data_IF_064988527560
#
_entry.id   IF_064988527560
#
_cell.length_a   1.000
_cell.length_b   1.000
_cell.length_c   1.000
_cell.angle_alpha   90.00
_cell.angle_beta   90.00
_cell.angle_gamma   90.00
#
_symmetry.space_group_name_H-M   'P 1'
#
loop_
_entity.id
_entity.type
_entity.pdbx_description
1 polymer ?
#
# COMPACT_ATOMS: atom_id res chain seq x y z
N UNK A 1 31.86 -2.87 4.82
CA UNK A 1 30.63 -2.54 4.21
C UNK A 1 29.68 -3.68 4.22
N UNK A 2 28.10 -3.87 4.86
CA UNK A 2 27.16 -4.75 4.34
C UNK A 2 26.71 -4.19 3.07
N UNK A 3 26.55 -4.37 1.54
CA UNK A 3 25.61 -4.25 1.04
C UNK A 3 24.52 -4.76 1.01
N UNK A 4 23.38 -3.78 0.94
CA UNK A 4 21.90 -4.18 0.96
C UNK A 4 21.37 -5.27 -0.20
N UNK A 5 20.79 -6.66 1.02
CA UNK A 5 20.32 -7.04 0.20
C UNK A 5 19.23 -6.92 -1.02
N UNK A 6 18.49 -5.54 -0.94
CA UNK A 6 17.62 -5.29 -1.62
C UNK A 6 17.25 -3.53 -1.61
N UNK A 7 17.28 -2.95 -2.62
CA UNK A 7 16.84 -1.91 -2.93
C UNK A 7 15.38 -1.38 -3.57
N UNK A 8 14.86 -0.73 -3.00
CA UNK A 8 13.07 -0.63 -2.87
C UNK A 8 12.97 1.12 -3.37
N UNK A 9 12.78 1.23 -4.38
CA UNK A 9 11.70 2.54 -4.37
C UNK A 9 10.34 2.62 -4.46
N UNK A 10 9.53 3.93 -4.30
CA UNK A 10 8.22 3.76 -5.02
C UNK A 10 6.85 2.77 -4.18
N UNK A 11 7.60 2.04 -2.74
CA UNK A 11 6.79 1.11 -2.40
C UNK A 11 5.83 1.55 -1.75
N UNK A 12 4.46 1.25 -2.54
CA UNK A 12 3.42 1.70 -1.89
C UNK A 12 2.50 0.27 -1.59
N UNK A 13 1.56 0.57 -0.38
CA UNK A 13 0.71 0.22 0.27
C UNK A 13 -0.42 0.29 0.50
N UNK A 14 -1.76 -0.80 0.27
CA UNK A 14 -2.69 0.31 0.32
C UNK A 14 -3.83 -1.16 0.97
N UNK A 15 -4.92 -0.54 1.86
CA UNK A 15 -5.52 -1.64 2.28
C UNK A 15 -7.03 -1.32 1.96
N UNK A 16 -8.52 -2.74 2.28
CA UNK A 16 -9.63 -2.82 2.30
C UNK A 16 -9.72 -0.86 3.06
N UNK A 17 -10.41 0.26 2.66
CA UNK A 17 -11.17 1.27 3.59
C UNK A 17 -12.36 0.21 3.85
N UNK A 18 -12.24 0.35 5.29
CA UNK A 18 -13.38 -0.32 6.56
C UNK A 18 -14.83 0.52 6.53
N UNK A 19 -14.51 2.20 6.41
CA UNK A 19 -15.59 3.24 6.72
C UNK A 19 -16.37 3.61 5.14
N UNK A 20 -15.91 3.12 4.18
CA UNK A 20 -16.52 3.24 2.59
C UNK A 20 -16.92 1.79 2.28
N UNK A 21 -18.13 1.27 3.08
CA UNK A 21 -18.90 0.05 3.00
C UNK A 21 -19.12 0.00 1.13
N UNK A 22 -18.58 -1.29 0.58
CA UNK A 22 -19.21 -1.19 -0.78
C UNK A 22 -20.50 -1.53 -1.03
N UNK A 23 -21.45 -0.91 -2.29
CA UNK A 23 -22.68 -1.47 -2.68
C UNK A 23 -23.00 -2.82 -2.91
N UNK A 24 -21.94 -2.88 -3.95
CA UNK A 24 -21.47 -4.28 -4.49
C UNK A 24 -20.06 -4.26 -4.62
N UNK A 25 -19.56 -5.77 -4.61
CA UNK A 25 -18.66 -6.14 -4.61
C UNK A 25 -17.27 -6.01 -3.63
N UNK A 26 -16.31 -5.61 -4.59
CA UNK A 26 -14.80 -5.50 -3.38
C UNK A 26 -14.98 -3.97 -2.55
N UNK A 27 -14.03 -3.50 -1.51
CA UNK A 27 -14.22 -2.55 -0.72
C UNK A 27 -13.43 -1.77 -1.33
N UNK A 28 -13.39 0.03 -1.43
CA UNK A 28 -12.66 0.05 -1.90
C UNK A 28 -10.87 0.32 -1.20
N UNK A 29 -9.85 0.51 -1.92
CA UNK A 29 -8.73 0.43 -1.45
C UNK A 29 -8.18 1.95 -1.10
N UNK A 30 -7.69 1.97 0.16
CA UNK A 30 -7.07 3.25 0.55
C UNK A 30 -5.41 2.74 0.77
N UNK A 31 -4.51 3.94 0.11
CA UNK A 31 -3.10 3.77 -0.09
C UNK A 31 -2.93 4.61 1.63
N UNK A 32 -2.27 3.79 2.56
CA UNK A 32 -1.09 3.88 3.65
C UNK A 32 0.06 3.98 3.34
N UNK A 33 0.78 3.65 2.80
CA UNK A 33 2.01 4.03 2.25
C UNK A 33 2.20 4.50 0.78
N UNK A 34 2.69 5.97 0.76
CA UNK A 34 2.34 6.71 -0.27
C UNK A 34 4.18 6.73 -1.12
N UNK A 35 4.45 5.58 -1.25
CA UNK A 35 6.25 5.53 -1.68
C UNK A 35 6.89 5.89 -0.39
N UNK A 36 7.72 4.90 -0.36
CA UNK A 36 9.07 4.64 0.39
C UNK A 36 10.45 4.52 -0.73
N UNK A 37 11.02 6.14 -0.53
CA UNK A 37 12.16 6.27 -1.20
C UNK A 37 13.45 6.57 -0.38
#
# INVERSE_FOLDING_TARGET
MVEPLFSVRGLKVALPDMTRKPLIGRAPLVEILKGLD
#
